data_IF_728732668590
#
_entry.id   IF_728732668590
#
_cell.length_a   1.000
_cell.length_b   1.000
_cell.length_c   1.000
_cell.angle_alpha   90.00
_cell.angle_beta   90.00
_cell.angle_gamma   90.00
#
_symmetry.space_group_name_H-M   'P 1'
#
loop_
_entity.id
_entity.type
_entity.pdbx_description
1 polymer ?
#
# COMPACT_ATOMS: atom_id res chain seq x y z
N UNK A 1 4.14 3.80 -16.58
CA UNK A 1 4.96 4.02 -15.94
C UNK A 1 4.28 4.08 -14.77
N UNK A 2 3.48 3.36 -13.72
CA UNK A 2 2.23 3.04 -12.45
C UNK A 2 2.27 4.58 -11.77
N UNK A 3 2.44 5.30 -12.19
CA UNK A 3 2.75 6.43 -11.49
C UNK A 3 2.23 8.04 -12.09
N UNK A 4 2.37 9.06 -11.54
CA UNK A 4 1.86 10.09 -12.00
C UNK A 4 2.76 11.48 -11.63
N UNK A 5 2.25 12.79 -12.11
CA UNK A 5 3.43 13.96 -12.49
C UNK A 5 3.68 14.84 -11.07
N UNK A 6 2.23 14.53 -10.03
CA UNK A 6 2.59 15.35 -8.75
C UNK A 6 3.32 14.17 -8.26
N UNK A 7 3.02 12.74 -7.96
CA UNK A 7 3.67 12.26 -7.36
C UNK A 7 4.95 12.15 -7.00
N UNK A 8 5.71 11.78 -8.25
CA UNK A 8 7.21 11.77 -8.89
C UNK A 8 7.72 12.82 -9.36
N UNK A 9 7.17 14.10 -9.59
CA UNK A 9 7.86 14.92 -10.24
C UNK A 9 9.48 15.14 -10.44
N UNK A 10 10.31 15.00 -9.39
CA UNK A 10 11.60 15.18 -9.59
C UNK A 10 12.29 13.98 -10.58
N UNK A 11 11.81 12.64 -9.89
CA UNK A 11 12.27 11.86 -10.66
C UNK A 11 12.06 11.82 -12.22
N UNK A 12 10.57 12.34 -12.47
CA UNK A 12 10.41 11.75 -13.86
C UNK A 12 10.99 13.07 -14.82
N UNK A 13 11.32 14.26 -13.89
CA UNK A 13 11.85 15.47 -14.16
C UNK A 13 13.22 14.61 -15.02
N UNK A 14 13.90 14.32 -13.57
CA UNK A 14 15.70 14.09 -14.21
C UNK A 14 15.58 12.61 -15.03
N UNK A 15 14.46 11.68 -15.38
CA UNK A 15 14.24 10.79 -16.56
C UNK A 15 14.44 11.64 -18.09
N UNK A 16 13.37 12.89 -17.90
CA UNK A 16 13.45 14.03 -19.40
C UNK A 16 14.35 14.57 -19.31
N UNK A 17 15.08 15.02 -18.99
CA UNK A 17 16.03 16.08 -18.79
C UNK A 17 17.20 16.00 -18.70
N UNK A 18 17.72 14.88 -17.42
CA UNK A 18 19.16 15.09 -16.96
C UNK A 18 19.89 14.29 -18.24
N UNK A 19 21.02 14.95 -18.77
CA UNK A 19 21.91 14.23 -19.21
C UNK A 19 22.55 13.37 -19.41
N UNK A 20 22.21 12.87 -18.12
CA UNK A 20 22.62 11.35 -17.77
C UNK A 20 21.68 10.22 -18.10
N UNK A 21 20.61 10.48 -17.72
CA UNK A 21 19.00 9.50 -17.95
C UNK A 21 18.96 9.42 -18.85
N UNK A 22 18.87 10.53 -19.71
CA UNK A 22 18.48 10.47 -21.35
C UNK A 22 19.79 9.87 -22.09
N UNK A 23 21.02 9.75 -21.84
CA UNK A 23 21.98 9.03 -22.17
C UNK A 23 21.63 7.55 -22.11
N UNK A 24 20.84 7.16 -21.20
CA UNK A 24 20.49 5.79 -20.91
C UNK A 24 19.20 5.55 -21.54
N UNK A 25 18.39 5.90 -21.12
CA UNK A 25 16.85 6.15 -21.52
C UNK A 25 16.71 6.41 -23.00
N UNK A 26 16.77 5.65 -23.84
CA UNK A 26 16.12 5.87 -25.22
C UNK A 26 15.00 5.96 -25.20
N UNK A 27 14.26 5.77 -24.55
CA UNK A 27 12.77 5.62 -25.04
C UNK A 27 11.78 6.34 -24.12
N UNK A 28 10.59 7.00 -24.59
CA UNK A 28 9.59 7.84 -23.65
C UNK A 28 9.13 7.53 -22.74
N UNK A 29 8.87 8.01 -21.70
CA UNK A 29 8.65 7.48 -20.25
C UNK A 29 7.26 8.42 -20.09
N UNK A 30 5.86 7.76 -20.02
CA UNK A 30 4.94 7.60 -20.00
C UNK A 30 4.18 7.35 -18.80
N UNK A 31 4.09 8.61 -17.36
CA UNK A 31 3.32 8.35 -16.42
C UNK A 31 1.84 8.33 -16.53
N UNK A 32 1.19 7.01 -16.22
CA UNK A 32 0.06 6.81 -16.93
C UNK A 32 -1.15 5.87 -15.67
N UNK A 33 -0.32 6.65 -14.44
CA UNK A 33 -0.85 6.38 -13.06
C UNK A 33 -1.63 7.21 -12.58
N UNK A 34 -2.53 7.07 -11.19
CA UNK A 34 -2.61 6.04 -10.55
C UNK A 34 -3.07 4.80 -11.45
N UNK A 35 -2.49 3.37 -11.69
CA UNK A 35 -3.42 1.89 -12.52
C UNK A 35 -4.06 1.55 -10.97
N UNK A 36 -4.55 1.59 -10.41
CA UNK A 36 -5.49 0.45 -9.56
C UNK A 36 -6.72 -0.02 -9.93
N UNK A 37 -6.90 -1.86 -9.76
CA UNK A 37 -8.69 -2.62 -9.66
C UNK A 37 -9.30 -1.44 -9.58
N UNK A 38 -10.35 -1.47 -10.31
CA UNK A 38 -11.55 -0.83 -9.95
C UNK A 38 -12.01 -1.61 -8.70
N UNK A 39 -12.96 -0.76 -7.95
CA UNK A 39 -13.56 -1.20 -6.09
C UNK A 39 -15.16 -2.07 -6.92
N UNK A 40 -14.93 -2.97 -7.43
CA UNK A 40 -16.04 -3.98 -7.83
C UNK A 40 -17.19 -3.83 -7.14
N UNK A 41 -18.34 -3.39 -7.91
CA UNK A 41 -19.58 -3.85 -6.95
C UNK A 41 -20.30 -4.59 -5.79
N UNK A 42 -20.79 -4.05 -4.81
CA UNK A 42 -21.06 -5.21 -3.84
C UNK A 42 -21.25 -6.52 -4.31
N UNK A 43 -20.34 -7.63 -3.79
CA UNK A 43 -21.01 -9.18 -3.78
C UNK A 43 -21.35 -9.07 -2.72
N UNK A 44 -21.65 -10.41 -1.94
CA UNK A 44 -22.14 -10.31 -0.73
C UNK A 44 -21.28 -9.67 0.34
N UNK A 45 -21.92 -9.14 1.16
CA UNK A 45 -21.45 -8.62 2.43
C UNK A 45 -20.54 -9.55 3.16
N UNK A 46 -19.33 -9.39 3.01
CA UNK A 46 -18.79 -10.12 4.65
C UNK A 46 -19.07 -9.80 5.55
N UNK A 47 -18.87 -10.26 6.92
CA UNK A 47 -19.04 -10.10 8.15
C UNK A 47 -17.61 -9.42 8.36
N UNK A 48 -16.56 -9.61 7.84
CA UNK A 48 -15.47 -7.93 7.62
C UNK A 48 -16.39 -6.80 7.32
N UNK A 49 -16.79 -6.73 6.71
CA UNK A 49 -17.05 -5.39 5.85
C UNK A 49 -18.41 -4.83 7.24
N UNK A 50 -19.29 -5.93 7.48
CA UNK A 50 -20.01 -5.67 8.73
C UNK A 50 -19.85 -4.66 9.66
N UNK A 51 -18.30 -5.43 9.99
CA UNK A 51 -17.97 -5.00 11.21
C UNK A 51 -16.86 -3.55 11.41
N UNK A 52 -17.14 -3.50 10.28
CA UNK A 52 -15.82 -1.93 9.84
C UNK A 52 -17.23 -0.91 9.47
N UNK A 53 -18.38 -1.27 9.23
CA UNK A 53 -19.47 -0.57 8.97
C UNK A 53 -20.14 -0.18 10.28
N UNK A 54 -19.65 -0.14 11.37
CA UNK A 54 -19.93 -0.43 13.02
C UNK A 54 -19.24 0.48 13.45
N UNK A 55 -17.86 0.99 13.27
CA UNK A 55 -16.34 1.77 13.60
C UNK A 55 -16.89 2.97 13.29
N UNK A 56 -16.18 3.57 14.08
CA UNK A 56 -16.17 4.95 13.73
C UNK A 56 -15.16 5.67 12.56
N UNK A 57 -15.67 6.42 12.21
CA UNK A 57 -14.75 7.10 10.56
C UNK A 57 -13.38 7.12 11.21
N UNK A 58 -12.62 6.75 9.94
CA UNK A 58 -11.18 6.96 10.07
C UNK A 58 -10.22 6.58 11.56
N UNK A 59 -11.25 5.49 11.99
CA UNK A 59 -10.72 4.62 13.51
C UNK A 59 -9.75 3.49 13.46
N UNK A 60 -10.16 3.00 12.46
CA UNK A 60 -9.29 1.76 12.36
C UNK A 60 -8.04 1.11 11.19
N UNK A 61 -6.85 1.07 12.11
CA UNK A 61 -5.85 0.51 11.40
C UNK A 61 -5.83 -0.84 10.42
N UNK A 62 -5.74 -0.88 9.19
CA UNK A 62 -5.43 -1.85 8.42
C UNK A 62 -3.65 -2.65 8.18
N UNK A 63 -3.57 -3.42 8.49
CA UNK A 63 -2.34 -4.14 8.92
C UNK A 63 -2.26 -5.28 7.28
N UNK A 64 -1.88 -5.23 6.88
CA UNK A 64 -1.38 -6.57 5.50
C UNK A 64 0.04 -6.28 4.96
N UNK A 65 0.61 -7.09 5.04
CA UNK A 65 2.00 -7.39 4.34
C UNK A 65 2.26 -7.81 2.95
N UNK A 66 0.91 -7.85 2.32
CA UNK A 66 0.72 -8.39 1.20
C UNK A 66 0.33 -9.64 0.59
N UNK A 67 0.76 -10.03 -0.53
CA UNK A 67 0.59 -11.36 -0.77
C UNK A 67 1.76 -12.44 -0.48
N UNK A 68 2.59 -12.22 -0.34
CA UNK A 68 4.35 -12.58 -0.85
C UNK A 68 4.97 -12.26 0.83
N UNK A 69 4.26 -10.74 1.77
CA UNK A 69 5.28 -10.65 2.82
C UNK A 69 5.03 -11.49 3.70
N UNK A 70 5.78 -12.11 4.83
CA UNK A 70 5.78 -13.11 6.05
C UNK A 70 6.64 -12.49 7.33
N UNK A 71 6.22 -12.83 8.74
CA UNK A 71 7.28 -11.87 9.76
C UNK A 71 7.72 -13.31 10.05
N UNK A 72 8.76 -13.31 11.04
CA UNK A 72 9.44 -14.24 11.91
C UNK A 72 7.88 -14.59 13.12
N UNK A 73 7.74 -15.39 13.90
CA UNK A 73 7.01 -15.96 14.87
C UNK A 73 7.02 -14.91 15.93
N UNK A 74 8.02 -14.50 16.12
CA UNK A 74 8.86 -13.15 17.09
C UNK A 74 8.33 -12.17 16.75
N UNK A 75 8.34 -12.15 15.28
CA UNK A 75 7.66 -10.05 14.99
C UNK A 75 6.04 -10.68 15.05
N UNK A 76 5.73 -11.73 14.61
CA UNK A 76 3.93 -11.53 14.97
C UNK A 76 3.79 -11.07 16.65
N UNK A 77 4.28 -12.34 17.29
CA UNK A 77 4.21 -11.87 18.90
C UNK A 77 4.12 -10.22 19.28
N UNK A 78 5.21 -9.43 18.74
CA UNK A 78 5.67 -8.49 19.36
C UNK A 78 4.59 -7.16 18.38
N UNK A 79 4.51 -7.62 16.76
CA UNK A 79 3.26 -6.73 16.36
C UNK A 79 1.76 -7.03 17.21
N UNK A 80 1.49 -7.96 17.43
CA UNK A 80 -0.05 -8.65 18.46
C UNK A 80 0.06 -7.59 19.57
N UNK A 81 1.41 -7.74 20.50
CA UNK A 81 1.20 -6.50 21.73
C UNK A 81 1.25 -5.98 21.58
N UNK A 82 1.66 -4.67 20.37
CA UNK A 82 1.70 -3.47 20.07
C UNK A 82 0.48 -3.03 19.10
N UNK A 83 -0.53 -3.71 18.66
CA UNK A 83 -1.84 -3.78 18.41
C UNK A 83 -2.66 -3.69 19.48
N UNK A 84 -2.50 -4.68 20.18
CA UNK A 84 -2.86 -4.53 21.47
C UNK A 84 -3.06 -3.24 22.54
N UNK A 85 -1.62 -2.80 22.69
CA UNK A 85 -0.74 -1.91 23.88
C UNK A 85 -1.53 -0.99 23.00
N UNK A 86 -1.60 -0.33 22.06
CA UNK A 86 -2.30 0.62 21.20
C UNK A 86 -3.48 1.91 21.68
N UNK A 87 -4.05 0.09 21.75
CA UNK A 87 -6.32 0.20 22.62
C UNK A 87 -6.52 0.83 20.39
N UNK A 88 -6.14 1.12 19.34
CA UNK A 88 -6.67 1.05 18.50
C UNK A 88 -7.29 0.07 18.02
N UNK A 89 -8.83 0.55 17.61
CA UNK A 89 -9.31 -0.49 16.36
C UNK A 89 -8.29 -1.29 15.21
N UNK A 90 -8.54 -2.38 15.13
CA UNK A 90 -7.49 -3.13 13.83
C UNK A 90 -8.05 -4.28 13.28
N UNK A 91 -8.00 -4.06 11.71
CA UNK A 91 -7.92 -5.33 11.07
C UNK A 91 -6.42 -5.82 10.41
N UNK A 92 -5.96 -7.25 11.03
CA UNK A 92 -4.99 -7.40 10.34
C UNK A 92 -5.27 -9.10 9.92
N UNK A 93 -4.09 -8.78 8.28
CA UNK A 93 -4.52 -9.95 7.71
C UNK A 93 -3.22 -10.91 7.87
N UNK A 94 -3.12 -12.27 8.93
CA UNK A 94 -2.55 -12.65 9.45
C UNK A 94 -2.24 -14.09 8.37
N UNK A 95 -0.59 -14.08 8.06
CA UNK A 95 -0.14 -15.17 7.39
C UNK A 95 0.70 -16.06 8.71
N UNK A 96 0.89 -17.48 8.12
CA UNK A 96 1.68 -18.33 9.08
C UNK A 96 3.38 -17.72 9.21
N UNK A 97 4.07 -17.94 9.94
CA UNK A 97 5.21 -17.43 10.38
C UNK A 97 6.01 -17.95 9.25
N UNK A 98 7.68 -17.36 9.21
CA UNK A 98 8.19 -17.65 8.56
C UNK A 98 9.51 -18.39 9.49
N UNK A 99 10.87 -18.94 9.00
CA UNK A 99 11.82 -18.89 9.52
C UNK A 99 13.06 -18.11 9.04
N UNK A 100 13.08 -17.40 7.96
CA UNK A 100 13.63 -16.81 7.75
C UNK A 100 13.32 -15.08 7.76
N UNK A 101 14.13 -14.47 8.28
CA UNK A 101 13.64 -12.99 8.71
C UNK A 101 13.64 -11.88 7.12
N UNK A 102 12.51 -11.71 7.39
CA UNK A 102 12.56 -11.00 5.70
C UNK A 102 12.07 -11.67 4.93
N UNK A 103 11.65 -12.79 4.67
CA UNK A 103 11.65 -13.77 3.39
C UNK A 103 10.81 -13.81 2.72
N UNK A 104 10.34 -13.52 1.30
CA UNK A 104 9.68 -13.56 0.49
C UNK A 104 8.67 -14.67 0.36
N UNK A 105 7.95 -15.21 1.02
CA UNK A 105 7.10 -16.53 0.13
C UNK A 105 6.50 -16.24 -1.04
N UNK A 106 6.59 -17.85 -1.84
CA UNK A 106 6.08 -17.68 -3.41
C UNK A 106 4.63 -17.76 -2.53
N UNK A 107 3.77 -17.01 -3.80
CA UNK A 107 2.45 -16.45 -3.49
C UNK A 107 1.66 -18.08 -3.20
N UNK A 108 1.16 -18.34 -2.14
CA UNK A 108 0.30 -19.19 -1.84
C UNK A 108 -1.25 -18.72 -2.08
N UNK A 109 -1.55 -19.00 -3.44
CA UNK A 109 -2.92 -18.58 -3.47
C UNK A 109 -3.91 -19.17 -2.93
N UNK A 110 -4.15 -18.30 -1.66
CA UNK A 110 -5.30 -19.51 -0.59
C UNK A 110 -5.66 -20.52 -0.48
N UNK A 111 -4.10 -20.97 -0.75
CA UNK A 111 -4.03 -22.55 -0.23
C UNK A 111 -3.21 -22.73 0.94
N UNK A 112 -3.59 -22.08 2.05
CA UNK A 112 -2.99 -22.20 3.20
C UNK A 112 -4.16 -23.08 4.07
N UNK A 113 -3.75 -23.55 5.21
CA UNK A 113 -4.67 -24.31 6.59
C UNK A 113 -5.69 -23.72 6.94
N UNK A 114 -7.29 -23.89 6.69
CA UNK A 114 -7.92 -23.23 7.31
C UNK A 114 -7.44 -22.87 8.71
N UNK A 115 -7.61 -21.43 9.06
CA UNK A 115 -7.50 -21.04 10.23
C UNK A 115 -6.54 -20.08 10.55
N UNK A 116 -6.25 -19.50 11.76
CA UNK A 116 -5.89 -18.49 12.43
C UNK A 116 -4.64 -19.30 12.70
N UNK A 117 -3.60 -18.70 12.12
CA UNK A 117 -2.43 -20.05 12.69
C UNK A 117 -2.07 -19.31 14.46
N UNK A 118 -1.05 -20.77 15.02
CA UNK A 118 -1.01 -20.60 16.26
C UNK A 118 0.18 -20.04 16.48
N UNK A 119 0.48 -18.76 16.08
CA UNK A 119 1.44 -17.99 17.04
C UNK A 119 1.09 -16.72 17.21
N UNK A 120 -0.18 -16.40 17.65
CA UNK A 120 -0.72 -15.26 18.68
C UNK A 120 -0.50 -15.55 19.82
N UNK A 121 -0.12 -14.22 20.89
CA UNK A 121 0.18 -14.74 22.54
C UNK A 121 -1.55 -15.59 22.78
N UNK A 122 -1.32 -16.20 24.06
CA UNK A 122 -2.05 -16.39 24.66
C UNK A 122 -3.18 -15.83 24.98
N UNK A 123 -4.50 -15.74 24.54
CA UNK A 123 -5.56 -15.20 24.87
C UNK A 123 -5.52 -13.85 23.98
N UNK A 124 -5.10 -13.60 23.30
CA UNK A 124 -5.03 -12.22 22.19
C UNK A 124 -6.30 -12.15 21.73
N UNK A 125 -6.83 -13.21 20.62
CA UNK A 125 -7.97 -12.69 20.17
C UNK A 125 -8.98 -12.21 21.39
N UNK A 126 -9.23 -13.25 21.83
CA UNK A 126 -10.15 -12.92 23.14
C UNK A 126 -10.18 -11.49 24.37
N UNK A 127 -8.73 -11.09 24.19
CA UNK A 127 -8.66 -10.08 24.86
C UNK A 127 -8.87 -8.72 23.93
N UNK A 128 -9.09 -9.09 22.39
CA UNK A 128 -9.06 -8.02 21.45
C UNK A 128 -10.28 -7.76 20.67
N UNK A 129 -10.90 -8.96 21.02
CA UNK A 129 -12.74 -9.32 20.37
C UNK A 129 -13.06 -8.14 20.02
N UNK A 130 -13.48 -6.96 20.78
CA UNK A 130 -14.06 -5.80 20.99
C UNK A 130 -13.53 -4.93 19.55
N UNK A 131 -12.28 -4.91 19.65
CA UNK A 131 -11.24 -3.62 18.62
C UNK A 131 -10.63 -4.62 17.51
N UNK A 132 -10.42 -5.46 17.65
CA UNK A 132 -9.38 -6.16 16.49
C UNK A 132 -10.65 -7.27 15.79
N UNK A 133 -10.52 -7.27 14.35
CA UNK A 133 -10.36 -8.66 13.44
C UNK A 133 -9.35 -9.15 13.11
N UNK A 134 -8.77 -10.22 13.45
CA UNK A 134 -7.68 -11.27 12.65
C UNK A 134 -8.28 -11.47 11.50
N UNK A 135 -8.13 -11.80 10.07
CA UNK A 135 -8.04 -12.87 9.05
C UNK A 135 -6.92 -13.48 8.68
N UNK A 136 -7.50 -14.92 8.35
CA UNK A 136 -6.58 -15.52 8.10
C UNK A 136 -6.05 -15.46 6.33
N UNK A 137 -4.21 -15.50 5.96
CA UNK A 137 -4.20 -15.47 4.70
C UNK A 137 -4.69 -14.36 3.67
N UNK A 138 -5.78 -13.83 3.46
CA UNK A 138 -6.12 -12.76 2.23
C UNK A 138 -7.76 -11.88 2.82
N UNK A 139 -7.79 -10.91 2.67
CA UNK A 139 -8.86 -10.09 2.57
C UNK A 139 -8.72 -8.97 1.63
N UNK A 140 -9.97 -8.25 1.20
CA UNK A 140 -9.84 -7.58 -0.03
C UNK A 140 -9.92 -6.13 0.46
N UNK A 141 -8.51 -6.08 0.50
CA UNK A 141 -8.02 -5.00 0.65
C UNK A 141 -8.04 -3.23 0.09
N UNK A 142 -8.60 -3.25 -1.23
CA UNK A 142 -9.31 -2.22 -1.65
C UNK A 142 -9.93 -1.91 -0.89
N UNK A 143 -11.40 -2.84 -1.07
CA UNK A 143 -12.64 -2.55 -0.21
C UNK A 143 -11.83 -2.01 1.02
N UNK A 144 -11.32 -2.67 1.90
CA UNK A 144 -11.34 -2.46 3.48
C UNK A 144 -10.34 -0.51 3.17
N UNK A 145 -9.60 -0.38 1.93
CA UNK A 145 -9.15 0.53 2.35
C UNK A 145 -9.78 1.79 1.79
N UNK A 146 -10.88 1.68 0.62
CA UNK A 146 -12.17 2.48 0.47
C UNK A 146 -13.18 2.58 1.57
N UNK A 147 -13.01 2.02 2.41
CA UNK A 147 -14.15 1.86 3.47
C UNK A 147 -13.87 3.69 4.63
N UNK A 148 -14.48 4.63 4.80
CA UNK A 148 -14.43 5.59 5.66
C UNK A 148 -14.03 5.21 7.01
N UNK A 149 -14.57 4.03 7.58
CA UNK A 149 -13.73 3.37 9.30
C UNK A 149 -12.25 3.60 8.88
N UNK A 150 -11.67 3.20 7.60
CA UNK A 150 -9.97 3.05 7.89
C UNK A 150 -9.70 4.09 7.68
N UNK A 151 -8.22 4.63 8.78
CA UNK A 151 -7.57 5.54 9.05
C UNK A 151 -6.47 5.55 9.12
N UNK A 152 -5.52 4.44 8.84
CA UNK A 152 -4.35 4.26 8.34
C UNK A 152 -3.94 2.28 7.83
N UNK A 153 -2.65 2.35 7.49
CA UNK A 153 -2.70 1.12 7.01
C UNK A 153 -0.93 0.96 6.75
N UNK A 154 -0.95 0.01 7.95
CA UNK A 154 0.67 -0.76 8.33
C UNK A 154 0.51 -1.76 7.03
N UNK A 155 1.31 -1.38 6.04
CA UNK A 155 1.72 -2.27 4.98
C UNK A 155 3.44 -2.19 4.78
N UNK A 156 3.65 -3.37 4.29
CA UNK A 156 4.73 -3.94 3.60
C UNK A 156 5.23 -3.10 2.26
N UNK A 157 4.13 -1.68 1.79
CA UNK A 157 5.04 -0.82 0.92
C UNK A 157 5.10 -1.00 -0.83
N UNK A 158 4.80 -2.54 -0.75
CA UNK A 158 4.95 -2.93 -2.01
C UNK A 158 4.03 -1.82 -3.30
N UNK A 159 4.36 -1.64 -4.13
CA UNK A 159 4.15 -0.45 -5.31
C UNK A 159 2.50 -0.26 -5.42
N UNK A 160 1.78 -1.66 -6.03
CA UNK A 160 0.19 -1.73 -5.81
C UNK A 160 -0.28 -1.12 -4.76
N UNK A 161 -0.15 -1.57 -3.34
CA UNK A 161 -0.85 -1.25 -1.84
C UNK A 161 -0.07 -0.24 -1.71
N UNK A 162 0.94 0.74 -2.05
CA UNK A 162 1.06 2.22 -1.76
C UNK A 162 0.10 2.83 -3.17
N UNK A 163 -0.26 2.17 -4.26
CA UNK A 163 -1.17 2.97 -4.98
C UNK A 163 -2.54 3.34 -4.31
N UNK A 164 -3.29 1.95 -4.07
CA UNK A 164 -4.23 1.94 -3.07
C UNK A 164 -4.82 2.48 -1.79
N UNK A 165 -3.33 2.94 -1.29
CA UNK A 165 -3.38 3.45 -0.18
C UNK A 165 -3.59 4.75 -0.38
N UNK A 166 -2.21 5.61 -1.21
CA UNK A 166 -2.53 6.76 -1.60
C UNK A 166 -4.34 7.32 -2.70
N UNK A 167 -4.66 6.62 -3.38
CA UNK A 167 -5.96 6.83 -4.37
C UNK A 167 -6.94 6.26 -3.13
N UNK A 168 -6.91 5.68 -2.02
CA UNK A 168 -8.05 5.68 -0.84
C UNK A 168 -7.62 7.11 0.10
N UNK A 169 -6.46 7.84 0.28
CA UNK A 169 -6.03 8.94 0.77
C UNK A 169 -5.84 8.27 2.43
N UNK A 170 -5.36 6.79 2.47
CA UNK A 170 -4.66 6.69 3.82
C UNK A 170 -3.36 6.52 3.78
N UNK A 171 -2.90 7.49 5.24
CA UNK A 171 -1.70 7.52 5.72
C UNK A 171 -1.43 5.59 6.20
N UNK A 172 0.24 5.93 6.24
CA UNK A 172 0.51 4.26 6.40
C UNK A 172 2.35 4.68 7.35
N UNK A 173 2.20 3.33 7.75
CA UNK A 173 2.93 2.54 8.67
C UNK A 173 3.79 1.66 7.57
N UNK A 174 4.93 2.36 7.23
CA UNK A 174 5.60 1.74 6.12
C UNK A 174 6.95 0.47 6.47
N UNK A 175 6.26 -0.58 6.17
CA UNK A 175 6.84 -1.90 6.89
C UNK A 175 7.63 -2.44 5.92
N UNK A 176 8.67 -2.12 5.15
CA UNK A 176 9.44 -2.76 4.12
C UNK A 176 9.88 -3.84 4.31
N UNK A 177 9.75 -5.20 3.19
CA UNK A 177 10.04 -6.53 3.55
C UNK A 177 11.80 -6.86 2.61
N UNK A 178 10.59 -6.65 1.07
CA UNK A 178 11.85 -7.17 -0.11
C UNK A 178 11.36 -6.61 -1.07
N UNK A 179 12.18 -6.49 -2.19
CA UNK A 179 12.41 -6.24 -3.31
C UNK A 179 12.15 -4.89 -3.36
N UNK A 180 11.84 -3.96 -4.40
CA UNK A 180 12.22 -2.10 -4.38
C UNK A 180 11.31 -1.38 -2.65
N UNK A 181 10.35 -2.22 -1.70
CA UNK A 181 9.59 -1.86 -0.66
C UNK A 181 10.68 -0.82 -0.06
N UNK A 182 11.95 -1.03 0.29
CA UNK A 182 12.64 -0.37 1.31
C UNK A 182 12.84 1.18 0.70
N UNK A 183 12.83 1.37 -0.95
CA UNK A 183 12.53 2.82 -2.00
C UNK A 183 11.70 3.28 -1.97
N UNK A 184 10.26 2.25 -1.68
CA UNK A 184 9.14 2.92 -1.45
C UNK A 184 8.25 3.65 0.06
N UNK A 185 9.24 2.75 0.93
CA UNK A 185 9.06 3.28 2.25
C UNK A 185 9.95 4.87 2.18
N UNK A 186 10.76 5.11 1.56
CA UNK A 186 11.73 6.13 1.83
C UNK A 186 11.21 7.41 1.28
N UNK A 187 10.56 6.72 0.37
CA UNK A 187 9.93 7.95 -0.74
C UNK A 187 8.57 8.00 0.08
N UNK A 188 7.64 7.31 0.84
CA UNK A 188 6.58 7.42 1.22
C UNK A 188 6.67 8.26 2.80
N UNK A 189 7.53 8.28 3.44
CA UNK A 189 8.21 8.86 4.53
C UNK A 189 8.80 9.95 4.05
N UNK A 190 10.18 10.34 3.83
CA UNK A 190 11.13 11.27 3.90
C UNK A 190 10.69 12.65 2.35
N UNK A 191 10.20 11.94 1.22
CA UNK A 191 9.89 12.88 -0.48
C UNK A 191 7.94 13.37 0.18
N UNK A 192 7.09 12.14 0.55
CA UNK A 192 5.79 12.34 0.47
C UNK A 192 5.20 12.48 1.55
N UNK A 193 5.68 11.99 2.61
CA UNK A 193 5.11 12.77 4.13
C UNK A 193 3.93 11.77 4.36
N UNK A 194 3.69 10.75 3.94
CA UNK A 194 2.05 10.12 3.89
C UNK A 194 2.33 9.16 4.92
N UNK A 195 3.95 8.94 5.42
CA UNK A 195 4.24 7.33 6.46
C UNK A 195 4.94 7.70 7.23
N UNK A 196 4.93 6.96 8.64
CA UNK A 196 6.39 6.43 9.28
C UNK A 196 6.85 5.46 9.57
N UNK A 197 8.17 5.30 9.73
CA UNK A 197 8.76 3.39 9.89
C UNK A 197 9.57 3.86 10.93
N UNK A 198 9.58 2.13 11.48
CA UNK A 198 10.16 2.09 12.26
C UNK A 198 11.93 2.07 12.04
N UNK A 199 12.70 2.53 13.48
CA UNK A 199 13.97 3.02 13.78
C UNK A 199 15.23 2.19 12.57
N UNK A 200 14.71 0.97 12.68
CA UNK A 200 15.56 0.01 12.37
C UNK A 200 14.87 -1.07 11.14
N UNK A 201 15.54 -1.05 9.79
CA UNK A 201 14.57 -2.03 9.11
C UNK A 201 14.27 -3.39 9.55
N UNK A 202 13.03 -3.43 9.51
CA UNK A 202 12.37 -4.56 10.34
C UNK A 202 12.97 -6.25 9.75
N UNK A 203 13.64 -6.03 8.57
CA UNK A 203 14.01 -7.46 7.51
C UNK A 203 15.48 -7.75 8.86
N UNK A 204 15.86 -6.26 9.09
CA UNK A 204 17.23 -6.24 10.44
C UNK A 204 17.51 -6.26 11.60
N UNK A 205 16.19 -6.31 12.17
CA UNK A 205 15.71 -6.26 13.54
C UNK A 205 14.35 -5.90 13.89
N UNK A 206 13.87 -6.93 15.13
CA UNK A 206 12.86 -7.35 15.65
C UNK A 206 12.52 -5.40 15.93
N UNK A 207 11.27 -5.13 15.34
CA UNK A 207 10.72 -4.01 16.01
C UNK A 207 9.62 -4.73 16.97
N UNK A 208 10.13 -3.66 18.10
CA UNK A 208 9.61 -3.72 19.13
C UNK A 208 7.68 -3.25 19.73
N UNK A 209 7.48 -4.52 20.46
CA UNK A 209 5.88 -3.77 20.60
C UNK A 209 5.27 -2.48 21.38
N UNK A 210 6.26 -1.55 21.89
CA UNK A 210 6.42 -0.07 21.95
C UNK A 210 6.85 0.50 21.35
N UNK A 211 7.46 0.36 20.40
CA UNK A 211 8.12 1.14 18.85
C UNK A 211 6.52 0.58 18.01
N UNK A 212 5.95 -0.27 17.67
CA UNK A 212 4.87 -0.52 17.18
C UNK A 212 3.62 0.10 18.20
N UNK A 213 3.34 0.34 19.00
CA UNK A 213 2.21 0.94 19.74
C UNK A 213 2.45 2.79 19.42
N UNK A 214 3.78 2.86 19.54
CA UNK A 214 4.18 4.44 19.45
C UNK A 214 3.54 4.60 17.82
N UNK A 215 3.99 4.23 16.97
CA UNK A 215 4.23 4.57 15.32
C UNK A 215 2.22 4.08 14.72
N UNK A 216 1.67 3.04 15.41
CA UNK A 216 -0.24 3.19 15.51
C UNK A 216 -0.27 4.20 16.49
N UNK A 217 -0.48 4.57 17.40
CA UNK A 217 -0.39 5.44 18.01
C UNK A 217 -0.33 6.96 17.07
N UNK A 218 0.57 7.25 16.32
CA UNK A 218 1.33 8.07 15.55
C UNK A 218 0.53 8.71 14.38
N UNK A 219 0.20 7.42 13.84
CA UNK A 219 -0.90 7.59 12.55
C UNK A 219 -2.06 7.50 12.75
N UNK A 220 -2.65 7.11 14.14
CA UNK A 220 -4.23 6.92 14.55
C UNK A 220 -4.96 7.97 15.61
N UNK A 221 -4.00 8.39 16.38
CA UNK A 221 -4.61 9.38 17.12
C UNK A 221 -4.42 10.90 16.98
N UNK A 222 -5.61 11.56 16.75
CA UNK A 222 -6.26 13.18 16.63
C UNK A 222 -4.71 13.79 17.16
N UNK A 223 -4.77 13.80 18.25
CA UNK A 223 -4.31 14.88 18.82
C UNK A 223 -2.22 14.71 18.96
N UNK A 224 -2.10 13.47 18.14
CA UNK A 224 -0.36 13.48 17.86
C UNK A 224 0.14 14.13 16.78
N UNK A 225 1.18 14.85 17.07
CA UNK A 225 2.01 15.94 16.26
C UNK A 225 2.06 15.10 14.62
N UNK A 226 1.83 15.69 13.50
CA UNK A 226 2.17 15.12 12.09
C UNK A 226 0.95 14.15 11.24
N UNK A 227 -0.02 13.76 12.54
CA UNK A 227 -1.10 13.38 11.88
C UNK A 227 -1.88 13.82 11.27
N UNK A 228 -1.93 14.85 11.39
CA UNK A 228 -3.03 15.60 10.67
C UNK A 228 -2.46 16.08 9.28
N UNK A 229 -1.18 16.60 9.58
CA UNK A 229 0.01 16.66 8.27
C UNK A 229 -0.19 15.83 7.32
N UNK A 230 0.26 14.83 7.81
CA UNK A 230 0.14 12.85 6.99
C UNK A 230 -1.51 12.61 6.12
N UNK A 231 -1.73 12.92 7.12
CA UNK A 231 -3.98 12.85 6.50
C UNK A 231 -3.49 13.97 4.98
N UNK A 232 -3.84 15.64 5.58
CA UNK A 232 -4.23 16.32 4.59
C UNK A 232 -3.21 15.72 3.72
N UNK A 233 -2.00 15.61 3.44
CA UNK A 233 -1.19 15.40 2.33
C UNK A 233 -1.43 13.69 2.16
N UNK A 234 -1.90 13.01 2.47
CA UNK A 234 -2.50 11.50 1.55
C UNK A 234 -4.00 12.51 1.03
N UNK A 235 -5.04 13.03 1.62
CA UNK A 235 -6.02 13.66 0.57
C UNK A 235 -5.32 14.65 -0.69
N UNK A 236 -4.75 14.92 -0.32
CA UNK A 236 -4.10 15.64 -1.79
C UNK A 236 -3.58 15.42 -2.75
N UNK A 237 -2.83 13.76 -2.79
CA UNK A 237 -2.20 13.02 -3.32
C UNK A 237 -3.49 12.42 -3.98
N UNK A 238 -4.73 11.94 -3.14
CA UNK A 238 -5.81 11.08 -3.52
C UNK A 238 -6.40 11.85 -4.81
N UNK A 239 -6.26 13.61 -4.44
CA UNK A 239 -7.40 14.27 -5.16
C UNK A 239 -6.25 14.31 -6.41
N UNK A 240 -4.94 14.58 -6.49
CA UNK A 240 -4.09 14.78 -7.25
C UNK A 240 -3.84 13.57 -8.50
N UNK A 241 -4.33 12.21 -8.41
CA UNK A 241 -4.23 11.42 -8.65
C UNK A 241 -5.98 11.12 -9.44
N UNK A 242 -6.87 11.50 -8.81
CA UNK A 242 -7.85 11.69 -9.54
C UNK A 242 -8.12 12.59 -10.38
N UNK A 243 -7.13 13.53 -10.38
CA UNK A 243 -7.07 14.67 -11.39
C UNK A 243 -6.24 14.21 -12.97
N UNK A 244 -5.28 13.58 -12.43
CA UNK A 244 -4.44 12.75 -13.39
C UNK A 244 -5.02 12.11 -14.45
N UNK A 245 -5.72 11.53 -13.59
CA UNK A 245 -6.35 10.11 -14.63
C UNK A 245 -7.79 10.99 -15.68
N UNK A 246 -8.44 11.91 -15.17
CA UNK A 246 -9.60 12.78 -15.36
C UNK A 246 -9.31 13.46 -17.02
N UNK A 247 -10.28 13.61 -17.28
CA UNK A 247 -10.40 14.04 -18.58
C UNK A 247 -9.22 15.09 -19.20
N UNK A 248 -7.89 15.49 -19.67
CA UNK A 248 -7.43 16.32 -20.14
C UNK A 248 -5.96 16.24 -18.53
N UNK A 249 -6.43 15.23 -18.17
CA UNK A 249 -5.47 15.34 -16.81
C UNK A 249 -3.67 14.62 -17.83
N UNK A 250 -2.90 14.79 -16.53
CA UNK A 250 -1.68 14.40 -17.30
C UNK A 250 -1.33 12.80 -17.66
N UNK A 251 -2.12 11.89 -16.49
CA UNK A 251 -1.84 10.50 -16.80
C UNK A 251 -2.88 10.11 -18.12
N UNK A 252 -4.25 10.99 -18.41
CA UNK A 252 -4.98 10.68 -19.19
C UNK A 252 -4.15 11.10 -20.40
N UNK A 253 -3.67 12.36 -20.98
CA UNK A 253 -2.61 12.46 -21.86
C UNK A 253 -1.54 11.79 -22.04
N UNK A 254 -0.88 11.20 -21.38
CA UNK A 254 0.24 10.45 -21.59
C UNK A 254 -0.26 8.57 -21.83
N UNK A 255 -1.26 8.93 -22.05
CA UNK A 255 -2.08 7.30 -22.65
C UNK A 255 -2.46 7.91 -23.74
N UNK A 256 -2.88 8.90 -23.90
CA UNK A 256 -3.37 9.22 -25.07
C UNK A 256 -1.75 9.59 -26.46
N UNK A 257 -1.12 9.60 -25.40
CA UNK A 257 0.31 10.09 -26.47
C UNK A 257 0.69 8.08 -26.72
N UNK A 258 0.65 7.93 -26.00
CA UNK A 258 0.84 5.84 -26.41
C UNK A 258 -0.07 5.46 -26.70
N UNK A 259 -0.97 5.51 -27.05
CA UNK A 259 -2.39 5.06 -28.03
C UNK A 259 -2.20 5.52 -29.20
N UNK A 260 -1.54 6.74 -29.50
CA UNK A 260 -0.95 7.76 -31.01
C UNK A 260 -0.07 6.92 -31.74
N UNK A 261 0.80 6.89 -30.46
CA UNK A 261 2.32 6.05 -30.66
C UNK A 261 1.68 4.65 -31.57
N UNK A 262 1.31 4.09 -30.83
CA UNK A 262 1.20 2.68 -31.55
C UNK A 262 -0.02 2.29 -32.27
N UNK A 263 -0.96 3.80 -33.27
CA UNK A 263 -1.78 3.56 -34.20
C UNK A 263 -0.62 4.22 -35.57
N UNK A 264 0.39 4.76 -35.40
CA UNK A 264 1.11 5.04 -36.27
C UNK A 264 1.99 3.91 -36.42
N UNK A 265 2.26 3.32 -35.81
CA UNK A 265 2.95 2.18 -35.84
C UNK A 265 2.43 0.83 -36.77
N UNK A 266 0.89 0.97 -36.12
CA UNK A 266 0.37 -0.10 -37.38
C UNK A 266 -0.10 -0.01 -38.21
N UNK A 267 0.03 1.43 -38.93
CA UNK A 267 -0.30 2.32 -40.23
C UNK A 267 0.92 1.78 -40.56
N UNK A 268 2.37 2.15 -39.96
CA UNK A 268 3.48 1.71 -40.79
C UNK A 268 3.43 0.51 -41.34
N UNK A 269 2.80 -0.69 -40.71
CA UNK A 269 3.58 -1.90 -40.89
C UNK A 269 2.39 -2.73 -41.86
N UNK A 270 1.10 -1.79 -41.92
CA UNK A 270 0.47 -2.11 -42.90
C UNK A 270 0.58 -1.65 -44.58
N UNK A 271 1.72 -0.81 -44.95
CA UNK A 271 2.07 -0.40 -46.16
C UNK A 271 3.19 -1.31 -46.79
N UNK A 272 3.68 -2.38 -46.18
CA UNK A 272 4.73 -3.12 -46.72
C UNK A 272 4.55 -4.13 -47.49
N UNK A 273 2.49 -4.43 -47.80
CA UNK A 273 1.66 -5.73 -47.92
C UNK A 273 0.96 -4.79 -49.56
N UNK A 274 1.69 -4.10 -50.03
CA UNK A 274 0.96 -3.17 -51.15
C UNK A 274 2.40 -2.96 -52.18
N UNK A 275 3.31 -3.35 -51.97
CA UNK A 275 4.10 -3.57 -53.31
C UNK A 275 4.91 -4.18 -53.42
N UNK A 276 4.67 -5.63 -53.70
CA UNK A 276 4.65 -6.94 -54.30
C UNK A 276 3.81 -6.72 -55.48
#
# INVERSE_FOLDING_TARGET
MGSWEDLESTSLKALRDHKIMRSIVKVPVYPIGPLTKPVEPAGPKSELLDWLDKQPSESVIYVSFGSGGTLSAEQIIELAWGLELSQQRFVWVLRPPTEEHGGASYFTSGSGPDGIPDCLPDGFLTRTHNVGVVVPLWAPQLKILSHPSVGGFLSHCGWNSTLESLTNGVPMIAWPLYAEQRMNATMLEEELGVAVKPKVLPTKKVVRRKEIEEMVTSVMESNKHGRKEMKERAKELKNSGKNALSNGGSSYKSMCEVIKGCELRLESHKLPALQQ
#
